data_IF_710544286747
#
_entry.id   IF_710544286747
#
_cell.length_a   1.000
_cell.length_b   1.000
_cell.length_c   1.000
_cell.angle_alpha   90.00
_cell.angle_beta   90.00
_cell.angle_gamma   90.00
#
_symmetry.space_group_name_H-M   'P 1'
#
loop_
_entity.id
_entity.type
_entity.pdbx_description
1 polymer ?
#
# COMPACT_ATOMS: atom_id res chain seq x y z
N UNK A 1 -59.95 -65.57 -52.22
CA UNK A 1 -58.67 -64.32 -51.91
C UNK A 1 -59.63 -63.91 -50.43
N UNK A 2 -60.90 -63.70 -50.29
CA UNK A 2 -61.60 -62.46 -49.38
C UNK A 2 -61.10 -62.62 -48.07
N UNK A 3 -61.10 -64.09 -47.27
CA UNK A 3 -60.78 -64.68 -46.31
C UNK A 3 -59.43 -63.82 -45.55
N UNK A 4 -58.01 -64.13 -46.50
CA UNK A 4 -56.96 -63.71 -45.55
C UNK A 4 -57.08 -61.60 -45.73
N UNK A 5 -58.01 -61.00 -46.68
CA UNK A 5 -57.87 -60.12 -46.33
C UNK A 5 -58.68 -59.33 -45.46
N UNK A 6 -59.70 -60.68 -44.99
CA UNK A 6 -60.48 -60.44 -43.68
C UNK A 6 -59.69 -60.30 -42.62
N UNK A 7 -58.97 -61.49 -41.89
CA UNK A 7 -58.20 -61.30 -41.14
C UNK A 7 -57.49 -60.54 -41.19
N UNK A 8 -56.45 -59.85 -41.73
CA UNK A 8 -55.71 -58.71 -41.98
C UNK A 8 -55.93 -57.64 -40.85
N UNK A 9 -57.54 -57.16 -42.14
CA UNK A 9 -57.94 -56.04 -41.92
C UNK A 9 -58.56 -56.66 -40.15
N UNK A 10 -59.34 -57.66 -39.27
CA UNK A 10 -59.37 -57.83 -37.91
C UNK A 10 -57.72 -57.82 -37.40
N UNK A 11 -56.86 -58.10 -38.15
CA UNK A 11 -55.90 -58.19 -36.81
C UNK A 11 -55.52 -56.45 -36.79
N UNK A 12 -55.33 -55.68 -38.00
CA UNK A 12 -55.16 -54.29 -37.67
C UNK A 12 -56.02 -53.78 -36.79
N UNK A 13 -57.42 -53.92 -36.90
CA UNK A 13 -58.30 -53.13 -36.08
C UNK A 13 -57.68 -53.93 -34.79
N UNK A 14 -57.51 -55.04 -34.51
CA UNK A 14 -57.53 -55.48 -33.20
C UNK A 14 -55.95 -54.42 -32.49
N UNK A 15 -55.14 -54.53 -33.22
CA UNK A 15 -53.75 -53.67 -32.71
C UNK A 15 -54.43 -51.86 -32.95
N UNK A 16 -54.95 -51.72 -33.56
CA UNK A 16 -55.37 -50.27 -33.19
C UNK A 16 -55.85 -50.08 -32.41
N UNK A 17 -57.66 -51.14 -31.76
CA UNK A 17 -57.82 -50.70 -30.66
C UNK A 17 -57.18 -51.15 -29.41
N UNK A 18 -55.80 -51.73 -29.37
CA UNK A 18 -55.09 -52.15 -28.24
C UNK A 18 -53.97 -50.69 -27.89
N UNK A 19 -53.98 -50.14 -29.28
CA UNK A 19 -52.67 -48.49 -29.22
C UNK A 19 -53.75 -47.68 -28.50
N UNK A 20 -54.98 -47.60 -28.93
CA UNK A 20 -56.06 -47.32 -28.26
C UNK A 20 -56.36 -47.13 -27.27
N UNK A 21 -56.66 -47.98 -26.41
CA UNK A 21 -56.96 -48.60 -25.08
C UNK A 21 -55.25 -47.83 -24.43
N UNK A 22 -54.21 -48.34 -24.96
CA UNK A 22 -53.37 -47.60 -24.02
C UNK A 22 -52.78 -46.50 -23.96
N UNK A 23 -53.16 -45.62 -25.00
CA UNK A 23 -53.25 -44.28 -25.22
C UNK A 23 -54.46 -43.55 -23.92
N UNK A 24 -55.41 -44.19 -24.12
CA UNK A 24 -56.15 -43.71 -23.11
C UNK A 24 -55.63 -44.32 -21.82
N UNK A 25 -55.52 -45.37 -21.10
CA UNK A 25 -54.82 -45.51 -20.37
C UNK A 25 -53.78 -44.11 -19.76
N UNK A 26 -52.75 -44.19 -20.52
CA UNK A 26 -51.67 -43.25 -20.63
C UNK A 26 -52.28 -41.56 -20.03
N UNK A 27 -53.34 -41.35 -21.37
CA UNK A 27 -53.98 -40.34 -20.72
C UNK A 27 -54.56 -40.26 -19.24
N UNK A 28 -55.25 -41.06 -19.24
CA UNK A 28 -55.79 -40.97 -17.48
C UNK A 28 -54.60 -40.82 -16.35
N UNK A 29 -53.46 -41.93 -16.28
CA UNK A 29 -52.85 -42.04 -16.14
C UNK A 29 -51.86 -40.42 -15.83
N UNK A 30 -51.67 -39.64 -16.78
CA UNK A 30 -51.35 -38.13 -17.08
C UNK A 30 -52.36 -37.11 -16.02
N UNK A 31 -53.70 -37.23 -16.71
CA UNK A 31 -54.44 -36.75 -16.07
C UNK A 31 -54.24 -37.07 -14.19
N UNK A 32 -54.22 -38.38 -13.82
CA UNK A 32 -54.14 -38.62 -12.50
C UNK A 32 -52.97 -38.02 -11.71
N UNK A 33 -51.71 -38.18 -12.74
CA UNK A 33 -50.41 -37.40 -11.79
C UNK A 33 -50.64 -36.18 -11.84
N UNK A 34 -51.11 -35.22 -12.67
CA UNK A 34 -51.71 -33.63 -12.87
C UNK A 34 -52.36 -33.24 -11.70
N UNK A 35 -53.57 -34.00 -11.34
CA UNK A 35 -53.99 -33.43 -10.40
C UNK A 35 -53.58 -33.80 -9.15
N UNK A 36 -52.76 -35.27 -8.76
CA UNK A 36 -51.62 -35.37 -7.73
C UNK A 36 -51.03 -34.03 -7.32
N UNK A 37 -50.26 -33.70 -8.44
CA UNK A 37 -49.29 -32.80 -8.27
C UNK A 37 -49.52 -31.28 -8.14
N UNK A 38 -51.00 -30.93 -8.75
CA UNK A 38 -51.85 -30.02 -8.30
C UNK A 38 -52.41 -29.98 -6.45
N UNK A 39 -52.55 -31.39 -6.23
CA UNK A 39 -53.40 -31.07 -4.69
C UNK A 39 -52.10 -31.16 -3.89
N UNK A 40 -50.90 -31.82 -4.37
CA UNK A 40 -49.94 -31.59 -3.58
C UNK A 40 -49.32 -30.26 -3.05
N UNK A 41 -49.80 -29.17 -4.40
CA UNK A 41 -49.26 -27.61 -4.43
C UNK A 41 -49.73 -27.38 -3.67
N UNK A 42 -51.36 -27.21 -3.95
CA UNK A 42 -52.48 -26.56 -2.78
C UNK A 42 -51.92 -27.05 -1.41
N UNK A 43 -52.13 -28.07 -1.34
CA UNK A 43 -51.23 -28.44 0.64
C UNK A 43 -49.78 -27.74 0.88
N UNK A 44 -49.25 -27.52 0.33
CA UNK A 44 -47.85 -26.98 0.17
C UNK A 44 -48.32 -25.23 0.55
N UNK A 45 -49.28 -24.80 -0.30
CA UNK A 45 -49.66 -23.37 -0.23
C UNK A 45 -50.45 -22.95 0.87
N UNK A 46 -51.39 -23.87 1.46
CA UNK A 46 -51.78 -24.14 2.62
C UNK A 46 -51.12 -24.30 4.27
N UNK A 47 -50.56 -24.92 4.17
CA UNK A 47 -49.15 -25.09 4.90
C UNK A 47 -47.87 -24.24 5.05
N UNK A 48 -47.53 -23.74 3.77
CA UNK A 48 -46.72 -22.64 3.93
C UNK A 48 -47.08 -20.96 3.60
N UNK A 49 -48.45 -21.03 3.44
CA UNK A 49 -48.92 -19.79 3.84
C UNK A 49 -48.23 -18.89 2.06
N UNK A 50 -47.89 -19.21 1.58
CA UNK A 50 -46.88 -18.66 0.25
C UNK A 50 -46.50 -20.12 -0.58
N UNK A 51 -46.85 -19.30 -2.16
CA UNK A 51 -46.32 -20.70 -2.99
C UNK A 51 -44.51 -20.80 -2.86
N UNK A 52 -44.79 -21.61 -2.48
CA UNK A 52 -42.93 -22.57 -2.44
C UNK A 52 -42.22 -22.35 -3.66
N UNK A 53 -41.50 -21.82 -3.44
CA UNK A 53 -40.59 -21.37 -5.00
C UNK A 53 -39.82 -22.43 -5.29
N UNK A 54 -39.39 -22.70 -6.60
CA UNK A 54 -38.35 -23.63 -6.92
C UNK A 54 -37.30 -23.16 -6.43
N UNK A 55 -36.76 -24.49 -6.31
CA UNK A 55 -35.01 -24.48 -6.09
C UNK A 55 -34.20 -23.53 -7.07
N UNK A 56 -34.55 -23.39 -8.12
CA UNK A 56 -33.75 -22.52 -9.02
C UNK A 56 -34.22 -20.83 -9.12
N UNK A 57 -35.87 -21.15 -8.66
CA UNK A 57 -36.52 -19.50 -8.44
C UNK A 57 -35.51 -18.76 -6.74
N UNK A 58 -35.80 -19.70 -5.82
CA UNK A 58 -34.70 -19.18 -4.32
C UNK A 58 -33.30 -18.99 -5.32
N UNK A 59 -32.60 -19.60 -6.26
CA UNK A 59 -31.05 -19.09 -6.43
C UNK A 59 -31.25 -18.10 -7.14
N UNK A 60 -31.92 -17.53 -8.01
CA UNK A 60 -32.52 -16.56 -8.87
C UNK A 60 -32.58 -15.56 -7.63
N UNK A 61 -33.59 -15.75 -6.88
CA UNK A 61 -33.78 -14.49 -5.85
C UNK A 61 -32.76 -14.29 -4.65
N UNK A 62 -32.15 -15.51 -4.41
CA UNK A 62 -30.80 -14.55 -3.28
C UNK A 62 -29.92 -14.31 -4.33
N UNK A 63 -29.71 -14.61 -5.57
CA UNK A 63 -28.77 -13.39 -6.29
C UNK A 63 -29.40 -11.81 -6.07
N UNK A 64 -30.37 -11.87 -6.55
CA UNK A 64 -31.20 -10.83 -6.66
C UNK A 64 -31.04 -9.78 -5.33
N UNK A 65 -31.11 -10.72 -4.03
CA UNK A 65 -30.96 -9.83 -2.39
C UNK A 65 -29.46 -9.58 -2.62
N UNK A 66 -28.38 -10.54 -3.15
CA UNK A 66 -27.27 -9.53 -2.91
C UNK A 66 -27.08 -8.74 -3.89
N UNK A 67 -27.20 -8.77 -5.02
CA UNK A 67 -27.42 -7.47 -6.02
C UNK A 67 -27.98 -6.17 -5.68
N UNK A 68 -29.18 -6.27 -4.55
CA UNK A 68 -29.94 -5.15 -3.97
C UNK A 68 -28.68 -5.07 -2.77
N UNK A 69 -28.15 -5.69 -2.03
CA UNK A 69 -27.02 -5.29 -1.04
C UNK A 69 -25.70 -4.69 -1.72
N UNK A 70 -25.19 -4.62 -2.92
CA UNK A 70 -24.12 -4.09 -3.18
C UNK A 70 -24.75 -3.03 -3.80
N UNK A 71 -25.91 -2.48 -4.18
CA UNK A 71 -26.71 -1.02 -4.47
C UNK A 71 -26.73 -1.03 -3.43
N UNK A 72 -27.66 -0.97 -2.07
CA UNK A 72 -27.77 -0.38 -0.84
C UNK A 72 -26.19 -0.14 -0.27
N UNK A 73 -25.48 -0.65 -0.52
CA UNK A 73 -23.88 -0.27 0.42
C UNK A 73 -23.84 0.92 -0.78
N UNK A 74 -23.62 1.21 -2.32
CA UNK A 74 -22.80 2.27 -3.28
C UNK A 74 -23.75 3.49 -2.54
N UNK A 75 -25.20 2.99 -2.70
CA UNK A 75 -26.17 4.44 -2.22
C UNK A 75 -25.69 4.82 -0.89
N UNK A 76 -25.81 4.05 -0.49
CA UNK A 76 -25.12 4.96 1.30
C UNK A 76 -24.15 5.18 1.18
N UNK A 77 -22.69 4.79 0.60
CA UNK A 77 -21.46 5.71 0.50
C UNK A 77 -21.88 6.94 0.05
N UNK A 78 -22.19 6.84 -1.37
CA UNK A 78 -22.74 8.39 -2.20
C UNK A 78 -24.16 9.08 -1.08
N UNK A 79 -24.49 8.89 -0.04
CA UNK A 79 -25.14 9.46 0.83
C UNK A 79 -24.10 10.13 1.60
N UNK A 80 -23.28 8.97 2.32
CA UNK A 80 -22.01 9.64 3.17
C UNK A 80 -20.94 10.77 2.69
N UNK A 81 -20.73 10.72 1.29
CA UNK A 81 -20.64 11.65 0.54
C UNK A 81 -20.96 13.01 0.28
N UNK A 82 -21.94 12.97 0.08
CA UNK A 82 -23.11 14.18 0.27
C UNK A 82 -22.90 14.71 1.59
N UNK A 83 -23.00 14.11 2.54
CA UNK A 83 -23.40 14.36 3.76
C UNK A 83 -22.31 15.37 4.50
N UNK A 84 -20.97 14.44 3.91
CA UNK A 84 -19.59 15.29 4.16
C UNK A 84 -19.21 16.47 3.43
N UNK A 85 -19.76 16.23 2.18
CA UNK A 85 -19.72 17.69 1.23
C UNK A 85 -20.44 18.67 2.02
N UNK A 86 -21.89 18.75 2.17
CA UNK A 86 -22.92 19.49 2.55
C UNK A 86 -22.32 19.99 4.16
N UNK A 87 -21.53 18.92 5.02
CA UNK A 87 -20.33 19.88 6.10
C UNK A 87 -19.87 20.85 5.55
N UNK A 88 -18.93 20.32 4.64
CA UNK A 88 -17.86 21.36 4.02
C UNK A 88 -18.34 22.63 3.56
N UNK A 89 -19.56 22.65 2.61
CA UNK A 89 -19.98 23.64 2.39
C UNK A 89 -20.88 24.07 3.30
N UNK A 90 -21.69 23.82 4.65
CA UNK A 90 -21.58 24.86 5.94
C UNK A 90 -20.48 25.06 6.17
N UNK A 91 -19.78 24.83 6.36
CA UNK A 91 -18.47 25.40 7.12
C UNK A 91 -18.10 26.38 6.35
N UNK A 92 -17.98 26.13 5.08
CA UNK A 92 -17.70 27.22 4.02
C UNK A 92 -18.39 28.81 3.76
N UNK A 93 -19.79 28.40 4.31
CA UNK A 93 -20.35 29.46 4.08
C UNK A 93 -20.47 30.36 5.95
N UNK A 94 -20.03 29.63 6.74
CA UNK A 94 -19.58 30.38 7.98
C UNK A 94 -18.79 30.98 8.07
N UNK A 95 -17.59 30.49 6.79
CA UNK A 95 -15.75 31.35 7.05
C UNK A 95 -16.40 32.64 6.03
N UNK A 96 -17.18 32.27 5.16
CA UNK A 96 -17.46 33.79 4.52
C UNK A 96 -18.33 34.63 4.67
N UNK A 97 -19.45 34.04 5.92
CA UNK A 97 -19.97 35.16 6.33
C UNK A 97 -19.23 35.98 7.41
N UNK A 98 -18.12 35.41 8.00
CA UNK A 98 -17.32 35.66 9.01
C UNK A 98 -16.35 36.68 8.38
N UNK A 99 -16.12 36.39 6.97
CA UNK A 99 -14.57 37.45 6.30
C UNK A 99 -15.74 38.39 5.72
N UNK A 100 -16.97 38.41 5.47
CA UNK A 100 -17.94 39.23 5.14
C UNK A 100 -18.12 40.29 5.98
N UNK A 101 -18.19 40.04 7.25
CA UNK A 101 -18.95 41.17 8.18
C UNK A 101 -17.13 41.57 8.90
N UNK A 102 -15.97 40.99 8.69
CA UNK A 102 -14.50 41.55 9.11
C UNK A 102 -14.31 42.44 8.02
N UNK A 103 -14.61 42.49 6.95
CA UNK A 103 -14.82 43.39 5.44
C UNK A 103 -14.94 44.77 5.63
N UNK A 104 -17.03 44.21 6.18
CA UNK A 104 -18.07 45.82 6.42
C UNK A 104 -17.22 46.26 7.75
N UNK A 105 -16.90 45.36 8.73
CA UNK A 105 -16.37 46.29 9.69
C UNK A 105 -15.43 47.12 9.21
N UNK A 106 -14.47 46.62 8.56
CA UNK A 106 -13.07 47.33 8.09
C UNK A 106 -13.54 48.26 6.81
N UNK A 107 -14.18 48.30 6.47
CA UNK A 107 -14.67 49.27 5.77
C UNK A 107 -15.39 50.80 6.16
N UNK A 108 -16.38 50.19 7.49
CA UNK A 108 -16.93 51.33 8.26
C UNK A 108 -15.73 51.76 8.77
N UNK A 109 -14.95 51.36 8.94
CA UNK A 109 -14.35 52.14 10.17
C UNK A 109 -13.29 53.05 8.98
N UNK A 110 -13.07 52.88 8.06
CA UNK A 110 -12.43 53.72 6.77
C UNK A 110 -13.45 54.67 5.81
N UNK A 111 -14.88 55.27 6.46
CA UNK A 111 -15.69 55.82 6.01
C UNK A 111 -16.33 55.67 5.36
N UNK A 112 -16.49 54.07 4.65
CA UNK A 112 -17.10 53.75 3.74
C UNK A 112 -18.49 53.13 3.49
N UNK A 113 -19.24 53.19 2.66
CA UNK A 113 -20.29 52.51 2.80
C UNK A 113 -20.96 51.50 2.48
N UNK A 114 -21.19 50.45 2.54
CA UNK A 114 -21.23 48.71 1.88
C UNK A 114 -22.96 48.72 1.80
N UNK A 115 -23.09 48.71 0.36
CA UNK A 115 -24.33 48.68 -0.32
C UNK A 115 -24.56 47.21 -0.46
N UNK A 116 -25.51 46.30 0.15
CA UNK A 116 -25.96 45.75 -0.37
C UNK A 116 -26.58 45.20 -1.68
N UNK A 117 -26.67 44.06 -2.63
CA UNK A 117 -26.94 43.76 -3.49
C UNK A 117 -28.26 43.36 -3.42
N UNK A 118 -29.38 44.06 -4.27
CA UNK A 118 -30.70 43.49 -3.75
C UNK A 118 -31.30 42.18 -4.42
N UNK A 119 -31.54 41.43 -3.79
CA UNK A 119 -31.69 39.77 -4.43
C UNK A 119 -32.70 39.98 -5.61
N UNK A 120 -32.04 39.58 -6.30
CA UNK A 120 -33.01 38.84 -7.52
C UNK A 120 -33.81 37.95 -7.20
N UNK A 121 -35.31 38.24 -7.74
CA UNK A 121 -36.34 37.59 -7.51
C UNK A 121 -36.31 35.89 -8.45
N UNK A 122 -36.31 34.46 -7.91
CA UNK A 122 -36.74 33.60 -8.03
C UNK A 122 -38.21 33.09 -8.62
N UNK A 123 -38.21 33.09 -10.05
CA UNK A 123 -39.24 32.86 -10.67
C UNK A 123 -39.96 31.40 -10.83
N UNK A 124 -40.95 30.79 -10.44
CA UNK A 124 -41.49 29.97 -10.48
C UNK A 124 -42.40 29.14 -11.61
N UNK A 125 -42.15 28.11 -11.80
CA UNK A 125 -41.90 26.75 -12.76
C UNK A 125 -43.46 26.84 -13.28
N UNK A 126 -43.96 27.46 -14.06
CA UNK A 126 -45.41 27.00 -15.08
C UNK A 126 -46.21 25.73 -15.44
N UNK A 127 -47.34 25.62 -14.39
CA UNK A 127 -48.15 24.24 -14.40
C UNK A 127 -48.53 24.41 -16.12
N UNK A 128 -48.38 22.79 -16.96
CA UNK A 128 -49.10 22.69 -17.99
C UNK A 128 -50.20 22.52 -18.06
N UNK A 129 -50.62 23.25 -19.26
CA UNK A 129 -52.27 23.23 -19.22
C UNK A 129 -52.96 22.50 -20.53
N UNK A 130 -53.91 22.73 -20.80
CA UNK A 130 -54.87 22.28 -22.01
C UNK A 130 -54.84 23.10 -23.06
N UNK A 131 -55.08 22.75 -24.48
CA UNK A 131 -55.18 23.86 -25.18
C UNK A 131 -56.17 24.95 -25.13
N UNK A 132 -56.65 26.26 -24.94
CA UNK A 132 -57.15 27.13 -24.47
C UNK A 132 -58.32 27.78 -25.79
N UNK A 133 -58.10 26.98 -27.22
CA UNK A 133 -58.87 27.58 -28.48
C UNK A 133 -59.01 25.77 -28.53
N UNK A 134 -60.66 25.49 -29.42
CA UNK A 134 -60.77 24.86 -30.02
C UNK A 134 -61.13 25.39 -31.53
N UNK A 135 -60.87 26.34 -31.91
CA UNK A 135 -60.80 26.65 -33.22
C UNK A 135 -59.83 26.45 -34.12
N UNK A 136 -59.85 25.42 -35.25
CA UNK A 136 -58.53 24.96 -35.80
C UNK A 136 -57.74 26.02 -36.85
N UNK A 137 -58.23 27.15 -36.98
CA UNK A 137 -57.19 28.19 -37.44
C UNK A 137 -56.81 28.99 -36.55
N UNK A 138 -56.79 29.28 -35.44
CA UNK A 138 -56.23 29.96 -33.93
C UNK A 138 -55.56 28.85 -33.49
N UNK A 139 -55.81 27.58 -33.63
CA UNK A 139 -54.54 26.22 -33.22
C UNK A 139 -53.59 25.74 -34.43
N UNK A 140 -53.77 26.39 -35.77
CA UNK A 140 -52.63 26.92 -36.62
C UNK A 140 -51.63 27.60 -36.63
N UNK A 141 -52.76 28.78 -35.99
CA UNK A 141 -51.44 30.36 -36.24
C UNK A 141 -50.87 29.95 -34.88
N UNK A 142 -51.34 29.33 -33.28
CA UNK A 142 -50.49 29.59 -32.47
C UNK A 142 -49.33 28.07 -32.94
N UNK A 143 -49.54 27.08 -33.68
CA UNK A 143 -48.59 26.46 -33.93
C UNK A 143 -47.38 27.07 -34.28
N UNK A 144 -47.63 27.81 -35.49
CA UNK A 144 -46.82 28.49 -36.31
C UNK A 144 -45.70 29.42 -35.47
N UNK A 145 -46.66 30.08 -34.57
CA UNK A 145 -46.08 30.91 -33.49
C UNK A 145 -45.28 30.75 -32.34
N UNK A 146 -45.88 28.92 -31.89
CA UNK A 146 -44.66 28.10 -31.69
C UNK A 146 -43.29 28.08 -32.15
N UNK A 147 -43.55 27.28 -33.54
CA UNK A 147 -42.44 27.18 -33.99
C UNK A 147 -41.50 28.26 -34.19
N UNK A 148 -42.25 29.42 -34.46
CA UNK A 148 -41.08 30.52 -34.92
C UNK A 148 -40.38 30.78 -33.47
N UNK A 149 -40.97 30.68 -32.13
CA UNK A 149 -40.10 30.79 -30.91
C UNK A 149 -39.39 29.39 -30.70
N UNK A 150 -39.70 28.79 -31.39
CA UNK A 150 -38.75 27.24 -31.21
C UNK A 150 -37.49 27.54 -31.63
N UNK A 151 -37.23 28.18 -33.22
CA UNK A 151 -36.80 28.70 -34.13
C UNK A 151 -35.86 29.47 -33.49
N UNK A 152 -36.33 30.36 -32.96
CA UNK A 152 -35.38 31.64 -32.24
C UNK A 152 -34.89 31.38 -30.78
N UNK A 153 -35.26 30.23 -30.03
CA UNK A 153 -34.74 29.56 -29.21
C UNK A 153 -33.74 28.86 -29.78
N UNK A 154 -33.60 28.12 -30.44
CA UNK A 154 -32.54 27.10 -31.29
C UNK A 154 -31.72 27.82 -32.14
N UNK A 155 -31.98 28.87 -32.42
CA UNK A 155 -30.65 30.68 -32.79
C UNK A 155 -29.92 30.67 -31.15
N UNK A 156 -30.70 31.01 -30.42
CA UNK A 156 -30.31 31.75 -29.16
C UNK A 156 -29.35 30.02 -28.48
N UNK A 157 -29.83 28.94 -29.02
CA UNK A 157 -29.29 27.95 -28.07
C UNK A 157 -27.85 27.91 -28.60
N UNK A 158 -27.65 27.94 -30.16
CA UNK A 158 -26.35 27.62 -30.78
C UNK A 158 -25.32 28.15 -29.96
N UNK A 159 -25.06 29.38 -30.23
CA UNK A 159 -23.90 30.17 -29.10
C UNK A 159 -23.86 29.65 -28.06
N UNK A 160 -24.88 29.49 -27.24
CA UNK A 160 -24.94 28.84 -25.78
C UNK A 160 -23.94 27.37 -25.66
N UNK A 161 -24.61 27.07 -26.60
CA UNK A 161 -23.58 25.32 -26.79
C UNK A 161 -22.60 24.93 -27.37
N UNK A 162 -22.24 26.27 -28.20
CA UNK A 162 -20.36 26.58 -28.37
C UNK A 162 -20.05 26.74 -27.41
N UNK A 163 -19.98 27.92 -26.86
CA UNK A 163 -19.41 28.50 -25.68
C UNK A 163 -19.45 27.44 -24.39
N UNK A 164 -20.58 26.32 -24.19
CA UNK A 164 -20.73 25.71 -23.08
C UNK A 164 -19.49 24.86 -23.80
N UNK A 165 -19.37 24.18 -24.91
CA UNK A 165 -18.53 23.08 -25.04
C UNK A 165 -16.77 23.96 -25.09
N UNK A 166 -16.56 25.29 -25.54
CA UNK A 166 -15.45 25.85 -25.48
C UNK A 166 -15.19 25.19 -24.15
N UNK A 167 -15.92 26.31 -23.28
CA UNK A 167 -15.88 25.72 -21.42
C UNK A 167 -15.15 24.35 -20.59
N UNK A 168 -16.08 23.55 -21.31
CA UNK A 168 -15.98 22.17 -20.72
C UNK A 168 -14.64 21.89 -21.30
N UNK A 169 -14.15 21.77 -22.48
CA UNK A 169 -12.32 21.94 -23.13
C UNK A 169 -11.60 22.44 -22.01
N UNK A 170 -11.76 23.93 -21.94
CA UNK A 170 -10.87 24.61 -21.20
C UNK A 170 -10.62 23.75 -19.81
N UNK A 171 -12.01 23.67 -19.15
CA UNK A 171 -12.06 22.93 -17.81
C UNK A 171 -11.30 21.69 -17.85
N UNK A 172 -11.52 20.66 -18.89
CA UNK A 172 -10.43 19.34 -19.07
C UNK A 172 -9.26 19.63 -19.30
N UNK A 173 -8.73 20.82 -19.98
CA UNK A 173 -7.17 20.97 -19.83
C UNK A 173 -6.85 21.72 -18.49
N UNK A 174 -7.83 22.09 -17.46
CA UNK A 174 -6.99 22.99 -16.57
C UNK A 174 -7.15 21.36 -15.54
N UNK A 175 -8.11 20.86 -15.35
CA UNK A 175 -7.57 19.44 -14.95
C UNK A 175 -6.97 18.42 -14.95
N UNK A 176 -6.24 18.53 -16.43
CA UNK A 176 -5.01 17.66 -16.66
C UNK A 176 -4.01 18.33 -16.14
N UNK A 177 -3.70 19.75 -15.98
CA UNK A 177 -2.81 20.53 -15.78
C UNK A 177 -2.36 19.89 -14.53
N UNK A 178 -3.64 20.18 -13.23
CA UNK A 178 -3.12 20.39 -12.46
C UNK A 178 -3.08 18.88 -11.95
N UNK A 179 -3.76 17.70 -12.50
CA UNK A 179 -3.20 16.92 -12.99
C UNK A 179 -1.78 16.29 -12.65
N UNK A 180 -1.30 16.70 -13.51
CA UNK A 180 0.18 17.05 -13.78
C UNK A 180 1.04 17.29 -12.81
N UNK A 181 0.69 18.58 -12.51
CA UNK A 181 1.04 19.42 -11.96
C UNK A 181 1.32 18.69 -10.28
N UNK A 182 0.39 17.86 -10.07
CA UNK A 182 0.00 16.78 -8.60
C UNK A 182 1.03 15.59 -8.73
N UNK A 183 1.50 15.02 -9.98
CA UNK A 183 2.23 13.74 -10.11
C UNK A 183 3.72 14.30 -10.01
N UNK A 184 3.63 15.16 -10.69
CA UNK A 184 5.33 16.29 -10.95
C UNK A 184 5.78 16.50 -9.07
N UNK A 185 5.12 17.30 -8.20
CA UNK A 185 4.89 17.28 -6.90
C UNK A 185 5.42 16.06 -6.38
N UNK A 186 4.50 15.13 -5.95
CA UNK A 186 4.62 13.94 -5.62
C UNK A 186 5.52 13.09 -6.38
N UNK A 187 6.09 13.31 -7.68
CA UNK A 187 7.69 12.73 -7.86
C UNK A 187 8.59 13.34 -6.98
N UNK A 188 8.57 14.78 -6.99
CA UNK A 188 10.06 15.96 -6.62
C UNK A 188 9.62 15.33 -5.38
N UNK A 189 8.82 14.79 -4.38
CA UNK A 189 8.79 14.49 -2.86
C UNK A 189 9.08 13.46 -2.53
N UNK A 190 8.54 12.34 -3.30
CA UNK A 190 9.58 11.31 -3.19
C UNK A 190 10.70 11.07 -3.12
N UNK A 191 11.43 11.59 -4.33
CA UNK A 191 12.74 12.05 -4.78
C UNK A 191 13.17 12.56 -3.58
N UNK A 192 13.38 13.62 -3.21
CA UNK A 192 13.85 14.32 -1.77
C UNK A 192 14.04 13.38 -0.41
N UNK A 193 12.31 12.81 -0.40
CA UNK A 193 12.18 12.00 0.59
C UNK A 193 13.30 10.05 0.11
N UNK A 194 13.69 10.52 -0.16
CA UNK A 194 14.63 9.17 -1.10
C UNK A 194 16.07 9.92 -0.48
N UNK A 195 16.65 10.68 -0.89
CA UNK A 195 17.95 11.69 -0.41
C UNK A 195 18.06 11.77 0.74
N UNK A 196 16.85 12.40 1.53
CA UNK A 196 17.09 12.80 2.74
C UNK A 196 17.23 11.10 3.71
N UNK A 197 16.66 10.12 3.12
CA UNK A 197 16.91 8.58 4.00
C UNK A 197 17.88 8.69 3.77
N UNK A 198 18.66 8.84 2.60
CA UNK A 198 20.21 8.24 2.42
C UNK A 198 21.02 8.96 3.16
N UNK A 199 21.18 10.41 3.20
CA UNK A 199 21.59 11.06 3.57
C UNK A 199 21.67 11.09 5.23
N UNK A 200 20.75 11.07 5.67
CA UNK A 200 20.69 10.20 7.21
C UNK A 200 21.04 9.09 7.48
N UNK A 201 20.91 8.28 6.80
CA UNK A 201 21.53 7.05 6.88
C UNK A 201 23.35 7.26 7.02
N UNK A 202 23.50 8.30 6.12
CA UNK A 202 25.32 8.68 6.01
C UNK A 202 25.88 9.17 7.81
N UNK A 203 24.63 10.27 7.83
CA UNK A 203 25.27 10.90 9.08
C UNK A 203 25.56 9.99 10.53
N UNK A 204 23.96 8.87 10.35
CA UNK A 204 24.02 7.70 11.76
C UNK A 204 25.60 7.20 11.61
N UNK A 205 25.68 6.70 9.87
CA UNK A 205 26.89 6.16 9.82
C UNK A 205 28.38 6.84 10.37
N UNK A 206 28.76 7.47 10.04
CA UNK A 206 29.41 8.72 10.54
C UNK A 206 29.40 8.67 11.89
N UNK A 207 28.67 9.42 12.67
CA UNK A 207 28.25 9.37 14.17
C UNK A 207 28.69 7.70 15.20
N UNK A 208 28.18 6.81 14.67
CA UNK A 208 28.50 5.66 14.94
C UNK A 208 30.26 5.49 14.94
N UNK A 209 31.02 5.78 13.79
CA UNK A 209 32.09 5.67 13.87
C UNK A 209 33.03 6.60 14.02
N UNK A 210 32.68 7.62 14.41
CA UNK A 210 32.86 9.06 15.12
C UNK A 210 33.05 8.26 16.69
N UNK A 211 31.71 7.83 17.47
CA UNK A 211 32.09 7.01 18.76
C UNK A 211 32.84 6.24 18.78
N UNK A 212 33.11 5.02 17.64
CA UNK A 212 34.38 4.41 17.91
C UNK A 212 35.54 4.40 17.81
N UNK A 213 35.06 5.52 17.16
CA UNK A 213 36.83 6.01 17.09
C UNK A 213 37.10 6.96 18.57
N UNK A 214 36.15 7.70 19.37
CA UNK A 214 35.94 8.65 20.61
C UNK A 214 36.69 7.46 21.61
N UNK A 215 36.37 5.81 21.97
CA UNK A 215 36.60 5.17 22.13
C UNK A 215 37.57 4.49 22.01
N UNK A 216 37.99 3.90 20.79
CA UNK A 216 39.76 3.48 20.95
C UNK A 216 40.61 4.70 21.36
N UNK A 217 40.23 5.73 20.84
CA UNK A 217 40.99 7.37 21.25
C UNK A 217 41.38 6.79 23.18
N UNK A 218 40.32 6.92 23.55
CA UNK A 218 40.09 6.91 25.40
C UNK A 218 41.09 5.53 25.85
N UNK A 219 40.50 4.66 25.18
CA UNK A 219 41.51 3.15 24.89
C UNK A 219 42.91 3.40 25.17
N UNK A 220 43.14 3.97 24.19
CA UNK A 220 44.57 3.79 24.06
C UNK A 220 45.46 5.37 25.11
N UNK A 221 44.67 6.48 25.12
CA UNK A 221 44.94 7.59 26.08
C UNK A 221 45.40 6.47 27.37
N UNK A 222 44.10 5.38 28.24
CA UNK A 222 44.43 4.54 28.90
C UNK A 222 45.54 3.98 29.38
N UNK A 223 46.00 3.11 27.99
CA UNK A 223 47.20 2.86 28.18
C UNK A 223 48.34 3.26 27.70
N UNK A 224 48.46 4.38 27.56
CA UNK A 224 49.57 5.36 27.67
C UNK A 224 49.96 5.95 28.93
N UNK A 225 48.36 6.36 29.69
CA UNK A 225 48.49 6.77 30.99
C UNK A 225 49.29 5.62 31.78
N UNK A 226 49.06 3.97 32.03
CA UNK A 226 49.37 2.90 32.27
C UNK A 226 51.34 2.92 31.78
N UNK A 227 50.99 2.92 30.66
CA UNK A 227 52.31 2.64 30.54
C UNK A 227 53.38 3.67 31.17
N UNK A 228 53.01 5.05 30.72
CA UNK A 228 53.98 6.22 31.81
C UNK A 228 53.82 6.35 33.08
N UNK A 229 52.65 5.45 34.01
CA UNK A 229 53.01 5.37 35.18
C UNK A 229 54.33 4.03 35.41
N UNK A 230 53.64 2.44 34.68
CA UNK A 230 55.15 2.09 34.83
C UNK A 230 56.39 2.68 34.66
N UNK A 231 56.91 3.42 33.34
CA UNK A 231 57.81 4.08 32.98
C UNK A 231 58.46 4.89 34.36
N UNK A 232 57.64 5.48 34.96
CA UNK A 232 57.57 6.65 36.35
C UNK A 232 58.38 5.83 37.34
N UNK A 233 57.62 4.08 37.74
CA UNK A 233 57.85 3.32 39.11
C UNK A 233 59.10 2.94 38.25
N UNK A 234 59.82 2.89 37.11
CA UNK A 234 61.35 2.34 36.47
C UNK A 234 61.87 3.32 37.23
N UNK A 235 62.20 4.67 36.99
CA UNK A 235 62.14 6.14 36.96
C UNK A 235 62.76 5.91 38.57
N UNK A 236 61.57 6.18 39.53
CA UNK A 236 62.21 6.19 40.64
C UNK A 236 62.82 5.27 41.60
N UNK A 237 62.22 3.80 40.81
CA UNK A 237 63.31 2.78 41.44
C UNK A 237 64.69 3.07 40.69
N UNK A 238 64.95 3.56 39.73
CA UNK A 238 66.39 4.43 39.52
C UNK A 238 67.10 5.35 40.44
N UNK A 239 65.88 6.31 40.21
CA UNK A 239 66.52 7.35 41.70
C UNK A 239 66.94 6.89 42.86
N UNK A 240 66.28 5.65 43.09
CA UNK A 240 66.29 4.85 44.98
C UNK A 240 67.58 4.00 44.30
N UNK A 241 68.04 4.14 43.11
CA UNK A 241 69.72 3.20 42.99
C UNK A 241 69.14 1.67 43.02
N UNK A 242 68.24 1.56 42.23
CA UNK A 242 67.71 0.08 42.34
C UNK A 242 67.97 -0.49 40.79
N UNK A 243 68.41 0.48 39.27
CA UNK A 243 68.93 -0.02 38.24
C UNK A 243 70.89 -0.60 38.53
N UNK A 244 71.37 0.94 39.37
CA UNK A 244 72.80 0.59 40.55
C UNK A 244 72.97 -0.61 41.17
N UNK A 245 72.12 -1.86 42.05
CA UNK A 245 71.98 -2.49 42.73
C UNK A 245 71.34 -3.39 41.75
N UNK A 246 71.18 -3.59 40.78
CA UNK A 246 70.81 -4.46 39.58
C UNK A 246 72.12 -4.52 38.61
N UNK A 247 73.04 -3.74 38.33
CA UNK A 247 74.05 -3.76 37.87
C UNK A 247 75.13 -4.01 38.73
N UNK A 248 75.12 -3.75 39.83
CA UNK A 248 75.96 -4.10 41.04
C UNK A 248 75.51 -6.02 41.17
N UNK A 249 74.65 -6.66 41.26
CA UNK A 249 74.08 -8.03 41.50
C UNK A 249 74.56 -8.76 40.22
N UNK A 250 74.34 -7.74 39.13
CA UNK A 250 75.09 -8.71 37.47
C UNK A 250 76.28 -8.98 37.61
N UNK A 251 76.81 -7.59 38.44
CA UNK A 251 78.63 -7.80 38.33
C UNK A 251 79.11 -8.55 39.30
N UNK A 252 78.69 -8.79 40.44
CA UNK A 252 78.37 -10.00 41.75
C UNK A 252 78.67 -11.68 40.93
N UNK A 253 77.11 -11.52 40.22
CA UNK A 253 76.77 -13.32 39.43
C UNK A 253 77.92 -13.14 38.65
N UNK A 254 78.41 -12.40 37.86
CA UNK A 254 79.10 -12.44 36.96
C UNK A 254 80.63 -12.75 37.81
N UNK A 255 81.12 -12.17 38.92
CA UNK A 255 82.21 -12.80 39.38
C UNK A 255 81.91 -14.16 40.45
N UNK A 256 80.49 -14.53 40.48
CA UNK A 256 80.63 -15.72 41.24
C UNK A 256 80.98 -16.84 39.79
N UNK A 257 80.45 -16.56 38.84
CA UNK A 257 80.34 -17.22 37.90
C UNK A 257 81.64 -17.42 37.50
N UNK A 258 82.34 -16.27 37.20
CA UNK A 258 84.11 -17.19 36.80
C UNK A 258 84.68 -17.67 38.07
N UNK A 259 84.28 -16.99 39.26
CA UNK A 259 85.01 -18.06 40.35
C UNK A 259 84.75 -19.28 40.33
N UNK A 260 83.64 -19.82 40.08
CA UNK A 260 82.78 -21.13 39.64
C UNK A 260 83.42 -22.05 38.73
N UNK A 261 83.82 -20.94 37.68
CA UNK A 261 84.32 -21.58 35.87
C UNK A 261 86.09 -22.03 36.42
N UNK A 262 85.96 -21.23 37.16
CA UNK A 262 87.75 -21.46 37.90
C UNK A 262 88.15 -22.85 38.51
N UNK A 263 86.76 -22.75 39.84
CA UNK A 263 86.60 -24.15 40.61
C UNK A 263 86.44 -25.19 40.35
N UNK A 264 86.22 -25.29 39.32
CA UNK A 264 84.76 -26.55 38.49
C UNK A 264 85.70 -26.98 37.11
N UNK A 265 86.77 -26.16 37.37
CA UNK A 265 87.80 -26.74 36.13
C UNK A 265 88.52 -27.90 36.17
N UNK A 266 88.02 -28.75 36.61
CA UNK A 266 88.12 -30.55 36.23
C UNK A 266 86.87 -31.22 36.59
N UNK A 267 86.50 -31.86 35.28
CA UNK A 267 85.94 -32.62 34.90
C UNK A 267 84.37 -32.40 34.95
N UNK A 268 83.51 -31.40 33.81
CA UNK A 268 82.70 -31.59 32.80
C UNK A 268 83.02 -30.71 31.53
N UNK A 269 83.33 -31.53 30.61
CA UNK A 269 83.33 -31.10 28.87
C UNK A 269 82.46 -29.69 28.89
N UNK A 270 82.49 -28.81 28.93
CA UNK A 270 81.72 -27.51 29.06
C UNK A 270 82.11 -27.34 27.39
N UNK A 271 83.22 -27.36 27.07
CA UNK A 271 83.30 -26.82 25.38
C UNK A 271 82.27 -27.85 24.74
N UNK A 272 82.48 -28.96 25.06
CA UNK A 272 81.23 -29.89 24.23
C UNK A 272 79.74 -29.57 24.32
N UNK A 273 79.32 -29.17 25.73
CA UNK A 273 77.90 -28.42 26.12
C UNK A 273 77.44 -26.98 25.43
N UNK A 274 78.61 -26.25 25.43
CA UNK A 274 78.68 -25.20 24.31
C UNK A 274 78.36 -25.58 22.95
N UNK A 275 79.50 -26.44 22.43
CA UNK A 275 79.36 -26.77 21.21
C UNK A 275 77.96 -27.13 20.66
N UNK A 276 77.27 -27.93 21.58
CA UNK A 276 75.72 -28.50 21.20
C UNK A 276 75.21 -27.65 21.37
N UNK A 277 74.94 -26.44 22.34
CA UNK A 277 74.51 -25.53 22.33
C UNK A 277 74.02 -24.59 21.34
N UNK A 278 75.50 -24.24 20.95
CA UNK A 278 75.45 -23.17 19.28
C UNK A 278 75.03 -24.09 18.37
N UNK A 279 74.64 -25.56 18.19
CA UNK A 279 74.16 -25.85 17.09
C UNK A 279 72.71 -26.24 17.41
N UNK A 280 72.03 -25.95 18.47
CA UNK A 280 70.59 -26.06 18.39
C UNK A 280 70.01 -24.65 18.49
N UNK A 281 71.08 -23.68 18.40
CA UNK A 281 70.57 -21.97 18.98
C UNK A 281 70.40 -22.00 17.01
N UNK A 282 71.60 -22.66 16.02
CA UNK A 282 71.50 -22.79 14.58
C UNK A 282 70.08 -23.32 14.10
N UNK A 283 69.65 -24.24 14.37
CA UNK A 283 68.45 -24.91 14.51
C UNK A 283 67.28 -24.23 14.68
N UNK A 284 67.56 -23.32 15.69
CA UNK A 284 66.17 -22.76 16.15
C UNK A 284 66.10 -21.43 15.31
N UNK A 285 66.84 -20.84 15.09
CA UNK A 285 66.99 -19.49 14.27
C UNK A 285 66.53 -20.12 13.08
N UNK A 286 67.17 -21.36 12.12
CA UNK A 286 66.44 -21.76 11.24
C UNK A 286 65.05 -22.28 10.88
N UNK A 287 64.66 -22.33 11.79
CA UNK A 287 63.24 -22.72 12.25
C UNK A 287 62.37 -21.46 12.41
N UNK A 288 62.85 -20.54 12.86
CA UNK A 288 62.24 -19.17 13.26
C UNK A 288 62.00 -18.38 11.99
N UNK A 289 63.18 -18.71 10.94
CA UNK A 289 63.28 -18.08 9.28
C UNK A 289 62.37 -18.39 8.87
N UNK A 290 62.38 -20.24 8.31
CA UNK A 290 61.00 -20.56 7.73
C UNK A 290 59.60 -20.35 8.40
N UNK A 291 59.19 -20.11 9.79
CA UNK A 291 58.15 -19.39 10.30
C UNK A 291 57.89 -18.30 9.41
N UNK A 292 58.72 -17.25 9.20
CA UNK A 292 58.66 -16.16 9.15
C UNK A 292 58.16 -16.04 7.54
N UNK A 293 59.01 -16.89 6.72
CA UNK A 293 58.82 -16.86 5.29
C UNK A 293 57.44 -17.38 4.97
N UNK A 294 56.65 -18.65 5.53
CA UNK A 294 55.53 -18.95 5.98
C UNK A 294 54.47 -18.25 6.26
N UNK A 295 54.86 -17.25 7.04
CA UNK A 295 53.87 -16.45 7.53
C UNK A 295 53.83 -15.24 6.42
N UNK A 296 54.65 -14.42 5.88
CA UNK A 296 54.59 -13.64 4.49
C UNK A 296 54.04 -14.27 3.14
N UNK A 297 54.31 -15.44 2.74
CA UNK A 297 53.26 -16.33 2.17
C UNK A 297 52.13 -16.30 2.05
N UNK A 298 51.64 -16.94 3.43
CA UNK A 298 50.11 -16.70 3.76
C UNK A 298 49.52 -15.09 3.90
N UNK A 299 50.04 -13.91 3.70
CA UNK A 299 49.51 -12.65 3.54
C UNK A 299 49.88 -11.88 1.76
N UNK A 300 50.74 -12.94 1.11
CA UNK A 300 50.89 -12.21 0.09
C UNK A 300 49.41 -12.87 -0.91
N UNK A 301 48.68 -14.15 -0.50
CA UNK A 301 47.73 -14.97 -1.31
C UNK A 301 46.65 -14.48 -0.67
#
# INVERSE_FOLDING_TARGET
>A
MGCIFRHQAANVERRKNTLAQKLQDARKELSGLEQAVEQKKQVLRSTSGADVMSAHQFKAYVVKIRDKKVVYKRKKAQIEEILTEREVLLRTIDLLAKKFEWLKEKIECMDGTVVDPVQASVQTRPRTAAPASSDVEELKTMVVDLMHTLDKRSEQLAPLKETHAERAEALEEQSNLVRNKQNEYERRRTQMEKSYEELKQTVEEMKNQETASTETIQSLESQIAEARSQLSKIDSEDTNGGVARLKAQLEETQQKLDQLSQRNGANVDLAVARNRMAMWRGLLTMFETKLAIADEKVKMM
#
